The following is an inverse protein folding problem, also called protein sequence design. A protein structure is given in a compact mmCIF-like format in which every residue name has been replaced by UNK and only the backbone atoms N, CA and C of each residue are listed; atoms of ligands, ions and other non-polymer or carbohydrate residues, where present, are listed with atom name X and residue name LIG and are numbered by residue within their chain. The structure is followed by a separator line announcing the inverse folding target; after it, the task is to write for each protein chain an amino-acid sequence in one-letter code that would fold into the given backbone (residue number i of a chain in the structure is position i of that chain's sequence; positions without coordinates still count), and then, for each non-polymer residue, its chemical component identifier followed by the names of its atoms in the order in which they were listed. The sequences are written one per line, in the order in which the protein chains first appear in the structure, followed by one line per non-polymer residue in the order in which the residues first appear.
data_IF_314734486555
#
_entry.id   IF_314734486555
#
_cell.length_a   1.000
_cell.length_b   1.000
_cell.length_c   1.000
_cell.angle_alpha   90.00
_cell.angle_beta   90.00
_cell.angle_gamma   90.00
#
_symmetry.space_group_name_H-M   'P 1'
#
loop_
_entity.id
_entity.type
_entity.pdbx_description
1 polymer ?
#
# COMPACT_ATOMS: atom_id res chain seq x y z
N UNK A 1 22.39 -13.94 25.22
CA UNK A 1 22.31 -14.79 23.69
C UNK A 1 21.31 -14.00 23.02
N UNK A 2 19.98 -13.14 23.52
CA UNK A 2 19.77 -12.26 22.66
C UNK A 2 20.46 -10.51 22.18
N UNK A 3 21.37 -10.70 22.94
CA UNK A 3 22.25 -9.68 22.87
C UNK A 3 22.70 -9.26 21.28
N UNK A 4 23.30 -10.47 20.92
CA UNK A 4 24.15 -10.92 19.45
C UNK A 4 23.42 -10.32 18.14
N UNK A 5 21.56 -10.60 18.58
CA UNK A 5 20.67 -10.86 17.43
C UNK A 5 20.31 -9.39 17.67
N UNK A 6 20.28 -8.45 18.60
CA UNK A 6 19.50 -7.28 18.69
C UNK A 6 17.74 -6.95 18.48
N UNK A 7 17.46 -8.46 19.80
CA UNK A 7 15.85 -8.30 19.00
C UNK A 7 15.26 -7.19 19.90
N UNK A 8 14.02 -6.87 18.77
CA UNK A 8 13.57 -5.62 19.40
C UNK A 8 14.13 -4.25 19.06
N UNK A 9 15.18 -4.19 18.16
CA UNK A 9 15.90 -3.25 17.87
C UNK A 9 15.96 -3.23 15.82
N UNK A 10 16.33 -4.61 15.30
CA UNK A 10 16.05 -4.69 13.76
C UNK A 10 14.60 -5.38 13.56
N UNK A 11 14.18 -5.47 12.17
CA UNK A 11 13.36 -5.77 11.96
C UNK A 11 13.79 -7.34 11.66
N UNK A 12 12.35 -8.16 12.16
CA UNK A 12 12.72 -9.57 11.87
C UNK A 12 12.76 -10.04 10.47
N UNK A 13 12.29 -9.16 9.36
CA UNK A 13 12.42 -10.32 8.03
C UNK A 13 14.03 -9.74 7.58
N UNK A 14 14.49 -8.38 8.19
CA UNK A 14 15.95 -8.07 7.71
C UNK A 14 16.54 -8.85 8.08
N UNK A 15 16.59 -9.32 9.33
CA UNK A 15 17.50 -10.32 10.26
C UNK A 15 17.52 -11.31 10.04
N UNK A 16 16.14 -11.96 9.05
CA UNK A 16 16.24 -13.28 8.45
C UNK A 16 17.03 -13.27 7.08
N UNK A 17 16.93 -12.43 6.67
CA UNK A 17 17.89 -12.41 5.00
C UNK A 17 19.39 -12.49 5.31
N UNK A 18 19.93 -11.79 6.92
CA UNK A 18 21.05 -11.33 7.18
C UNK A 18 21.64 -13.18 7.25
N UNK A 19 21.02 -13.90 8.22
CA UNK A 19 20.67 -14.95 8.80
C UNK A 19 20.94 -15.81 7.27
N UNK A 20 20.13 -15.29 6.30
CA UNK A 20 20.77 -16.60 5.08
C UNK A 20 21.74 -16.22 4.35
N UNK A 21 22.33 -14.59 4.04
CA UNK A 21 23.43 -14.26 3.37
C UNK A 21 24.56 -15.02 4.28
N UNK A 22 24.61 -15.17 5.62
CA UNK A 22 25.48 -15.32 6.08
C UNK A 22 25.65 -17.11 6.09
N UNK A 23 24.92 -17.88 6.49
CA UNK A 23 24.64 -19.67 6.17
C UNK A 23 24.80 -20.12 4.77
N UNK A 24 24.29 -19.04 3.60
CA UNK A 24 23.66 -19.60 2.52
C UNK A 24 22.49 -20.61 2.16
N UNK A 25 22.54 -21.28 3.38
CA UNK A 25 21.02 -22.22 3.13
C UNK A 25 20.26 -21.98 4.58
N UNK A 26 19.25 -22.33 4.57
CA UNK A 26 17.89 -22.27 5.37
C UNK A 26 17.52 -23.18 5.24
N UNK A 27 16.29 -23.86 5.98
CA UNK A 27 15.68 -24.87 5.95
C UNK A 27 14.33 -24.91 6.92
N UNK A 28 12.96 -25.11 6.97
CA UNK A 28 11.57 -24.86 7.67
C UNK A 28 11.77 -25.86 7.85
N UNK A 29 11.57 -27.05 9.20
CA UNK A 29 11.52 -27.95 9.95
C UNK A 29 10.08 -27.71 9.98
N UNK A 30 9.28 -26.75 10.02
CA UNK A 30 8.05 -26.50 10.96
C UNK A 30 7.71 -24.85 10.04
N UNK A 31 6.15 -24.63 10.24
CA UNK A 31 6.13 -23.35 9.37
C UNK A 31 6.39 -21.78 10.54
N UNK A 32 6.62 -22.45 11.60
CA UNK A 32 7.27 -21.17 12.58
C UNK A 32 8.81 -21.24 12.86
N UNK A 33 9.39 -22.48 12.46
CA UNK A 33 10.99 -22.55 12.55
C UNK A 33 11.81 -22.20 11.41
N UNK A 34 12.47 -21.66 11.25
CA UNK A 34 13.51 -21.48 10.22
C UNK A 34 15.04 -22.00 10.71
N UNK A 35 15.84 -22.91 10.28
CA UNK A 35 16.83 -23.18 11.11
C UNK A 35 18.15 -22.64 9.55
N UNK A 36 18.94 -22.27 10.00
CA UNK A 36 20.00 -21.89 8.81
C UNK A 36 21.03 -22.65 8.93
N UNK A 37 22.19 -22.84 8.56
CA UNK A 37 22.83 -23.92 8.66
C UNK A 37 24.04 -23.79 7.34
N UNK A 38 25.40 -23.67 7.33
CA UNK A 38 26.63 -23.63 6.40
C UNK A 38 26.45 -24.77 5.62
N UNK A 39 26.85 -24.95 4.36
CA UNK A 39 27.18 -26.28 3.86
C UNK A 39 28.01 -26.69 4.50
N UNK A 40 28.44 -28.14 4.70
CA UNK A 40 29.47 -29.40 5.68
C UNK A 40 29.33 -28.63 6.72
N UNK A 41 28.75 -27.82 7.41
CA UNK A 41 29.20 -27.02 9.45
C UNK A 41 28.08 -28.28 10.17
N UNK A 42 28.57 -28.80 10.83
CA UNK A 42 28.01 -28.79 12.54
C UNK A 42 27.20 -28.18 13.00
N UNK A 43 27.30 -27.06 12.86
CA UNK A 43 26.92 -25.90 13.65
C UNK A 43 25.65 -25.22 13.03
N UNK A 44 24.56 -25.02 13.53
CA UNK A 44 23.46 -24.41 13.28
C UNK A 44 22.62 -23.72 13.67
N UNK A 45 22.02 -22.37 13.59
CA UNK A 45 20.77 -21.49 14.07
C UNK A 45 19.45 -21.72 13.83
N UNK A 46 18.63 -21.77 15.09
CA UNK A 46 17.11 -22.14 14.38
C UNK A 46 16.41 -20.77 15.35
N UNK A 47 15.63 -20.35 14.08
CA UNK A 47 14.26 -19.55 14.25
C UNK A 47 13.36 -19.76 14.48
N UNK A 48 12.42 -19.42 15.92
CA UNK A 48 11.03 -19.45 16.55
C UNK A 48 10.34 -17.70 15.56
N UNK A 49 9.87 -18.13 15.12
CA UNK A 49 8.56 -16.71 14.82
C UNK A 49 7.37 -17.32 15.50
N UNK A 50 6.28 -15.94 15.65
CA UNK A 50 4.72 -16.76 15.90
C UNK A 50 3.89 -16.21 14.34
N UNK A 51 2.92 -16.31 14.46
CA UNK A 51 1.86 -16.65 13.19
C UNK A 51 2.48 -15.02 12.48
N UNK A 52 2.17 -14.11 13.66
CA UNK A 52 2.60 -12.57 12.93
C UNK A 52 3.86 -12.53 12.17
N UNK A 53 5.01 -13.70 12.45
CA UNK A 53 6.09 -13.05 11.91
C UNK A 53 7.04 -12.94 12.28
N UNK A 54 7.06 -12.41 13.55
CA UNK A 54 8.03 -11.73 14.89
C UNK A 54 8.79 -13.06 15.37
N UNK A 55 10.13 -12.53 15.72
CA UNK A 55 10.99 -13.26 16.07
C UNK A 55 10.51 -13.72 17.45
N UNK A 56 10.65 -14.70 18.37
CA UNK A 56 10.29 -15.34 19.50
C UNK A 56 11.99 -15.21 20.28
N UNK A 57 12.62 -16.51 19.38
CA UNK A 57 13.42 -17.12 19.99
C UNK A 57 14.54 -17.70 19.19
N UNK A 58 15.61 -17.29 19.33
CA UNK A 58 17.38 -18.05 18.65
C UNK A 58 17.16 -18.89 19.37
N UNK A 59 17.63 -20.02 18.62
CA UNK A 59 18.87 -21.49 19.28
C UNK A 59 19.89 -21.41 18.38
N UNK A 60 21.01 -21.77 19.42
CA UNK A 60 22.36 -22.07 18.63
C UNK A 60 22.69 -23.75 19.26
N UNK A 61 22.87 -24.69 18.16
CA UNK A 61 23.34 -26.01 17.95
C UNK A 61 24.67 -25.63 19.93
N UNK A 62 24.72 -26.79 20.02
CA UNK A 62 25.87 -27.00 21.03
C UNK A 62 27.46 -27.12 20.35
N UNK A 63 28.14 -26.41 21.03
CA UNK A 63 29.63 -25.72 20.68
C UNK A 63 29.49 -24.65 19.81
N UNK A 64 28.57 -24.13 19.39
CA UNK A 64 28.34 -22.88 17.90
C UNK A 64 29.48 -21.76 18.75
N UNK A 65 30.81 -21.91 17.21
CA UNK A 65 31.55 -20.79 17.37
C UNK A 65 31.66 -19.77 18.17
N UNK A 66 31.84 -19.21 19.08
CA UNK A 66 32.26 -17.84 19.27
C UNK A 66 32.26 -16.47 18.36
N UNK A 67 33.50 -16.87 17.44
CA UNK A 67 33.89 -16.05 16.27
C UNK A 67 32.78 -16.15 15.25
N UNK A 68 32.02 -17.39 14.80
CA UNK A 68 31.19 -16.80 13.83
C UNK A 68 30.04 -16.15 14.73
N UNK A 69 29.90 -16.26 16.05
CA UNK A 69 28.49 -15.12 16.47
C UNK A 69 29.15 -13.46 16.42
N UNK A 70 30.40 -13.62 16.81
CA UNK A 70 30.82 -12.10 17.20
C UNK A 70 31.26 -11.47 15.38
N UNK A 71 31.51 -12.21 14.12
CA UNK A 71 30.97 -11.81 12.85
C UNK A 71 29.54 -11.60 12.29
N UNK A 72 28.34 -12.60 12.48
CA UNK A 72 27.13 -12.36 12.72
C UNK A 72 26.85 -11.12 13.44
N UNK A 73 26.81 -10.92 14.89
CA UNK A 73 27.05 -9.92 15.16
C UNK A 73 27.40 -8.09 14.42
N UNK A 74 28.46 -8.04 13.97
CA UNK A 74 28.93 -7.39 13.54
C UNK A 74 28.43 -7.25 11.64
N UNK A 75 27.73 -8.16 11.27
CA UNK A 75 27.08 -7.74 9.92
C UNK A 75 26.21 -7.17 10.59
N UNK A 76 25.00 -7.54 11.16
CA UNK A 76 23.86 -7.48 11.64
C UNK A 76 23.95 -5.60 12.23
N UNK A 77 25.22 -5.26 12.79
CA UNK A 77 25.35 -3.56 12.83
C UNK A 77 25.51 -3.15 12.05
N UNK A 78 26.29 -3.50 10.69
CA UNK A 78 26.92 -3.11 9.47
C UNK A 78 25.53 -2.87 8.55
N UNK A 79 24.62 -3.81 8.57
CA UNK A 79 23.82 -4.30 7.58
C UNK A 79 22.37 -3.47 8.04
N UNK A 80 22.21 -3.56 9.19
CA UNK A 80 20.43 -3.41 9.78
C UNK A 80 20.90 -2.08 10.95
N UNK A 81 21.79 -1.87 11.40
CA UNK A 81 21.76 -0.91 12.43
C UNK A 81 22.12 0.59 11.98
N UNK A 82 22.47 0.79 10.49
CA UNK A 82 23.21 1.73 10.23
C UNK A 82 22.32 3.13 10.33
N UNK A 83 22.65 4.37 9.99
CA UNK A 83 21.87 5.36 10.19
C UNK A 83 21.96 5.98 8.99
N UNK A 84 22.68 5.50 7.88
CA UNK A 84 23.04 6.54 7.36
C UNK A 84 21.92 6.84 6.50
N UNK A 85 21.76 7.78 5.33
CA UNK A 85 20.74 8.78 4.69
C UNK A 85 21.08 8.32 3.24
N UNK A 86 20.03 8.19 2.56
CA UNK A 86 20.00 8.15 1.09
C UNK A 86 18.69 8.48 0.27
N UNK A 87 18.76 8.80 -0.80
CA UNK A 87 17.68 9.40 -1.72
C UNK A 87 17.41 8.16 -2.60
N UNK A 88 16.32 7.58 -2.98
CA UNK A 88 15.70 6.61 -3.85
C UNK A 88 14.61 7.46 -4.55
N UNK A 89 14.71 6.97 -5.70
CA UNK A 89 13.11 7.59 -6.17
C UNK A 89 12.72 6.60 -7.30
N UNK A 90 11.61 6.32 -7.49
CA UNK A 90 10.79 5.59 -8.45
C UNK A 90 9.97 6.71 -9.81
N UNK A 91 9.55 5.77 -10.25
CA UNK A 91 8.67 6.54 -11.73
C UNK A 91 7.48 6.11 -10.63
N UNK A 92 5.93 6.84 -10.85
CA UNK A 92 4.96 6.77 -10.59
C UNK A 92 4.05 7.50 -11.92
N UNK A 93 2.20 6.88 -11.55
CA UNK A 93 1.42 7.14 -12.55
C UNK A 93 0.67 7.76 -12.15
N UNK A 94 -0.07 8.47 -12.71
CA UNK A 94 -1.35 8.84 -12.24
C UNK A 94 -1.79 9.83 -13.66
N UNK A 95 -3.52 10.11 -13.52
CA UNK A 95 -4.23 10.20 -14.82
C UNK A 95 -4.18 11.94 -14.99
N UNK A 96 -3.19 12.75 -14.38
CA UNK A 96 -3.55 14.06 -13.96
C UNK A 96 -1.60 14.10 -14.58
N UNK A 97 -1.19 15.03 -15.60
CA UNK A 97 0.14 15.53 -15.53
C UNK A 97 0.33 16.27 -14.56
N UNK A 98 2.25 15.57 -14.10
CA UNK A 98 2.08 16.89 -13.07
C UNK A 98 3.34 17.49 -13.71
N UNK A 99 2.54 18.98 -13.56
CA UNK A 99 3.41 19.80 -14.25
C UNK A 99 4.17 20.54 -13.24
N UNK A 100 4.24 20.90 -11.79
CA UNK A 100 5.05 21.14 -10.76
C UNK A 100 5.41 19.93 -9.60
N UNK A 101 6.19 20.72 -8.82
CA UNK A 101 6.99 20.40 -7.49
C UNK A 101 5.71 19.76 -6.30
N UNK A 102 6.16 19.27 -5.84
CA UNK A 102 5.20 18.95 -4.16
C UNK A 102 6.96 18.89 -3.18
N UNK A 103 7.40 19.30 -2.42
CA UNK A 103 8.20 18.89 -1.36
C UNK A 103 7.56 18.77 0.10
N UNK A 104 7.57 17.38 0.33
CA UNK A 104 7.69 17.66 1.68
C UNK A 104 8.78 16.98 2.90
N UNK A 105 8.57 18.49 3.66
CA UNK A 105 10.46 18.36 4.38
C UNK A 105 10.90 17.68 3.78
N UNK A 106 12.28 17.22 4.62
CA UNK A 106 13.46 16.57 4.25
C UNK A 106 12.89 15.07 3.85
N UNK A 107 11.65 14.55 3.79
CA UNK A 107 11.46 13.31 3.58
C UNK A 107 11.00 12.69 1.76
N UNK A 108 10.37 13.29 1.48
CA UNK A 108 9.88 12.98 0.07
C UNK A 108 10.11 14.22 -1.19
N UNK A 109 9.59 14.06 -1.76
CA UNK A 109 9.39 14.96 -3.33
C UNK A 109 9.03 14.40 -4.76
N UNK A 110 8.01 15.36 -5.28
CA UNK A 110 6.83 14.51 -6.27
C UNK A 110 7.70 15.71 -7.44
N UNK A 111 8.20 15.59 -8.87
CA UNK A 111 8.56 16.27 -9.88
C UNK A 111 8.05 15.69 -10.95
N UNK A 112 7.71 16.67 -11.80
CA UNK A 112 7.80 16.22 -13.38
C UNK A 112 8.85 15.36 -13.73
N UNK A 113 8.55 14.33 -14.82
CA UNK A 113 9.72 13.96 -15.15
C UNK A 113 10.27 14.61 -16.64
N UNK A 114 11.88 14.61 -16.31
CA UNK A 114 12.38 15.81 -17.42
C UNK A 114 12.45 15.84 -18.80
N UNK A 115 11.89 17.27 -19.53
CA UNK A 115 12.01 17.44 -21.21
C UNK A 115 12.15 16.77 -21.66
N UNK A 116 11.57 15.92 -22.81
CA UNK A 116 12.35 14.40 -23.39
C UNK A 116 12.17 13.72 -22.77
N UNK A 117 11.65 13.01 -21.51
CA UNK A 117 10.71 12.01 -21.13
C UNK A 117 9.78 11.39 -22.12
N UNK A 118 9.28 10.09 -22.26
CA UNK A 118 8.42 9.52 -22.80
C UNK A 118 6.75 9.64 -22.35
N UNK A 119 6.34 10.23 -22.78
CA UNK A 119 4.81 10.81 -22.65
C UNK A 119 3.80 9.91 -23.42
N UNK A 120 2.69 10.32 -23.08
CA UNK A 120 1.14 9.56 -23.56
C UNK A 120 1.15 10.44 -24.71
N UNK A 121 0.78 9.91 -26.01
CA UNK A 121 0.42 10.48 -26.94
C UNK A 121 -1.01 11.51 -26.93
N UNK A 122 -2.25 10.55 -26.47
CA UNK A 122 -3.40 10.45 -26.55
C UNK A 122 -4.17 10.71 -24.68
N UNK A 123 -4.65 11.81 -25.03
CA UNK A 123 -5.12 12.39 -23.01
C UNK A 123 -5.92 11.07 -22.58
N UNK A 124 -6.59 11.20 -21.35
CA UNK A 124 -7.02 10.08 -20.12
C UNK A 124 -5.91 9.06 -20.17
N UNK A 125 -4.86 9.29 -20.64
CA UNK A 125 -4.05 7.95 -19.77
C UNK A 125 -3.06 8.67 -18.29
N UNK A 126 -2.26 7.19 -18.21
CA UNK A 126 -1.10 7.21 -17.31
C UNK A 126 -0.26 8.09 -17.37
N UNK A 127 0.23 9.05 -16.95
CA UNK A 127 0.78 10.46 -17.38
C UNK A 127 2.16 9.60 -16.31
N UNK A 128 3.48 9.78 -16.18
CA UNK A 128 4.58 9.30 -15.36
C UNK A 128 5.00 11.05 -14.88
N UNK A 129 5.56 10.60 -13.02
CA UNK A 129 5.85 11.77 -12.68
C UNK A 129 6.77 10.81 -11.57
N UNK A 130 7.96 12.18 -10.97
CA UNK A 130 8.98 11.27 -10.12
C UNK A 130 8.93 11.36 -8.75
N UNK A 131 8.50 10.19 -8.11
CA UNK A 131 8.49 10.36 -6.81
C UNK A 131 10.33 10.11 -5.82
N UNK A 132 10.97 11.24 -5.09
CA UNK A 132 11.95 11.06 -4.65
C UNK A 132 12.05 10.83 -3.30
N UNK A 133 12.62 10.10 -2.23
CA UNK A 133 12.14 9.83 -0.82
C UNK A 133 13.46 9.59 0.06
N UNK A 134 13.77 9.79 1.17
CA UNK A 134 14.92 9.45 1.83
C UNK A 134 14.40 8.03 2.36
N UNK A 135 15.49 7.15 2.38
CA UNK A 135 15.42 5.80 3.30
C UNK A 135 17.00 5.75 4.03
N UNK A 136 17.22 4.20 4.99
CA UNK A 136 18.01 4.33 5.67
C UNK A 136 18.79 3.17 5.08
N UNK A 137 19.95 3.70 3.88
CA UNK A 137 20.97 2.34 3.67
C UNK A 137 20.74 1.22 4.44
N UNK A 138 21.22 0.58 2.83
CA UNK A 138 22.15 -1.09 3.88
C UNK A 138 23.13 -0.77 3.32
N UNK A 139 24.32 -1.62 3.86
CA UNK A 139 25.21 -2.40 2.78
C UNK A 139 24.87 -4.02 2.10
N UNK A 140 23.69 -4.42 2.67
CA UNK A 140 23.47 -5.50 2.17
C UNK A 140 22.40 -4.99 0.67
N UNK A 141 22.86 -5.51 -0.17
CA UNK A 141 21.88 -5.45 -1.55
C UNK A 141 20.44 -5.09 -1.58
N UNK A 142 20.02 -6.58 -1.01
CA UNK A 142 18.66 -6.82 -0.86
C UNK A 142 17.98 -6.44 0.16
N UNK A 143 18.42 -5.77 1.36
CA UNK A 143 17.61 -4.65 2.25
C UNK A 143 17.71 -3.72 1.84
N UNK A 144 18.63 -3.19 1.45
CA UNK A 144 18.99 -1.69 0.65
C UNK A 144 17.77 -1.86 -0.31
N UNK A 145 17.24 -2.63 -1.45
CA UNK A 145 16.73 -2.72 -2.30
C UNK A 145 14.89 -2.69 -1.46
N UNK A 146 14.76 -3.93 -0.20
CA UNK A 146 13.30 -3.51 0.02
C UNK A 146 13.43 -2.73 1.21
N UNK A 147 14.13 -1.82 1.33
CA UNK A 147 13.69 -0.77 2.20
C UNK A 147 13.47 0.72 1.26
N UNK A 148 14.14 0.62 0.08
CA UNK A 148 13.83 1.82 -0.85
C UNK A 148 12.59 1.57 -1.45
N UNK A 149 11.89 0.33 -1.85
CA UNK A 149 10.63 -0.22 -1.99
C UNK A 149 9.54 -0.17 -1.27
N UNK A 150 10.06 -0.43 0.08
CA UNK A 150 9.15 0.03 0.95
C UNK A 150 8.64 1.22 0.92
N UNK A 151 9.81 2.19 0.63
CA UNK A 151 9.05 3.38 0.95
C UNK A 151 8.63 4.17 -0.17
N UNK A 152 9.03 3.63 -1.28
CA UNK A 152 8.21 3.81 -3.17
C UNK A 152 6.58 3.58 -2.13
N UNK A 153 6.64 2.54 -1.59
CA UNK A 153 5.16 2.00 -1.69
C UNK A 153 4.45 2.42 -0.25
N UNK A 154 4.57 2.60 0.43
CA UNK A 154 4.54 3.98 1.49
C UNK A 154 3.92 5.28 0.76
N UNK A 155 4.57 6.03 0.44
CA UNK A 155 4.24 7.25 -0.67
C UNK A 155 3.43 6.97 -1.14
N UNK A 156 3.37 6.17 -2.46
CA UNK A 156 2.73 5.74 -3.47
C UNK A 156 0.89 5.77 -2.86
N UNK A 157 1.09 5.15 -1.70
CA UNK A 157 -0.65 4.37 -1.02
C UNK A 157 -1.01 6.24 -0.58
N UNK A 158 0.07 6.98 -0.13
CA UNK A 158 -0.32 8.23 0.76
C UNK A 158 -1.23 8.93 -0.38
N UNK A 159 -0.29 9.46 -1.42
CA UNK A 159 -0.07 10.40 -2.54
C UNK A 159 -1.79 9.23 -3.25
N UNK A 160 -1.89 8.22 -3.30
CA UNK A 160 -3.33 8.05 -3.87
C UNK A 160 -4.37 8.63 -2.90
N UNK A 161 -4.30 7.81 -1.88
CA UNK A 161 -5.10 8.89 -0.81
C UNK A 161 -5.35 9.99 -1.19
N UNK A 162 -4.35 11.11 -0.29
CA UNK A 162 -4.39 12.55 -0.53
C UNK A 162 -4.73 13.11 -1.61
N UNK A 163 -4.23 12.42 -2.41
CA UNK A 163 -4.59 13.24 -4.22
C UNK A 163 -5.93 12.96 -4.68
N UNK A 164 -6.41 11.83 -4.14
CA UNK A 164 -8.44 11.46 -4.18
C UNK A 164 -7.84 10.80 -6.20
N UNK A 165 -6.66 10.53 -6.39
CA UNK A 165 -6.74 9.63 -7.75
C UNK A 165 -5.79 8.76 -7.73
N UNK A 166 -5.79 8.24 -8.94
CA UNK A 166 -5.19 6.42 -9.05
C UNK A 166 -3.92 7.12 -9.25
N UNK A 167 -3.04 6.96 -8.54
CA UNK A 167 -1.70 6.93 -8.06
C UNK A 167 -1.33 5.52 -7.81
N UNK A 168 0.00 4.99 -8.96
CA UNK A 168 0.63 4.05 -9.34
C UNK A 168 1.91 3.97 -9.11
N UNK A 169 2.19 2.81 -8.66
CA UNK A 169 3.97 2.20 -8.77
C UNK A 169 3.66 1.30 -9.80
N UNK A 170 4.74 1.01 -10.70
CA UNK A 170 4.82 -0.13 -11.44
C UNK A 170 5.14 -1.60 -10.26
N UNK A 171 4.45 -2.32 -11.04
CA UNK A 171 4.53 -3.48 -10.38
C UNK A 171 5.93 -4.38 -9.77
N UNK A 172 6.10 -5.06 -8.95
CA UNK A 172 7.38 -5.66 -8.68
C UNK A 172 7.89 -6.60 -9.38
N UNK A 173 6.80 -7.54 -9.52
CA UNK A 173 7.12 -8.63 -10.42
C UNK A 173 7.01 -8.03 -12.22
N UNK A 174 7.39 -7.15 -12.92
CA UNK A 174 7.10 -6.25 -14.07
C UNK A 174 7.09 -7.60 -14.95
N UNK A 175 5.65 -8.00 -15.39
CA UNK A 175 5.53 -8.84 -16.28
C UNK A 175 5.71 -8.34 -18.18
N UNK A 176 6.15 -9.30 -18.58
CA UNK A 176 6.47 -8.75 -20.50
C UNK A 176 4.72 -9.81 -20.92
N UNK A 177 3.84 -8.79 -21.58
CA UNK A 177 2.92 -8.54 -22.31
C UNK A 177 3.30 -8.95 -23.50
N UNK A 178 2.27 -8.90 -24.49
CA UNK A 178 1.97 -8.67 -25.63
C UNK A 178 1.95 -7.65 -26.35
N UNK A 179 2.72 -6.77 -27.09
CA UNK A 179 2.36 -5.74 -27.05
C UNK A 179 2.20 -5.33 -28.93
N UNK A 180 0.91 -4.56 -29.14
CA UNK A 180 0.58 -3.93 -30.29
C UNK A 180 1.58 -2.90 -30.45
N UNK A 181 2.35 -2.52 -32.02
CA UNK A 181 2.46 -1.25 -32.21
C UNK A 181 1.45 -0.70 -33.14
N UNK A 182 0.88 0.56 -32.24
CA UNK A 182 -0.52 1.45 -32.47
C UNK A 182 0.17 2.14 -33.91
N UNK A 183 1.71 2.40 -33.47
CA UNK A 183 2.31 3.72 -34.85
C UNK A 183 2.29 3.29 -36.07
N UNK A 184 1.55 1.63 -36.57
CA UNK A 184 1.60 1.65 -37.94
C UNK A 184 0.14 1.52 -38.25
N UNK A 185 -0.13 2.10 -39.60
CA UNK A 185 -1.48 1.42 -39.99
C UNK A 185 -2.06 0.14 -39.66
N UNK A 186 -3.39 -0.31 -39.61
CA UNK A 186 -3.70 -1.93 -39.22
C UNK A 186 -3.32 -2.54 -40.29
N UNK A 187 -2.97 -2.27 -41.61
CA UNK A 187 -2.52 -3.14 -42.48
C UNK A 187 -1.01 -3.67 -42.29
N UNK A 188 -0.02 -2.94 -41.22
CA UNK A 188 1.02 -2.85 -40.99
C UNK A 188 1.38 -3.51 -39.66
N UNK A 189 0.15 -3.52 -38.58
CA UNK A 189 0.34 -3.83 -37.30
C UNK A 189 1.18 -4.96 -37.01
N UNK A 190 2.12 -4.61 -35.78
CA UNK A 190 2.74 -6.11 -35.52
C UNK A 190 2.76 -5.94 -34.29
N UNK A 191 3.01 -7.29 -33.23
CA UNK A 191 2.99 -7.79 -32.27
C UNK A 191 4.70 -7.82 -31.54
N UNK A 192 4.40 -7.79 -30.33
CA UNK A 192 5.91 -8.05 -29.97
C UNK A 192 5.86 -7.80 -28.66
N UNK A 193 6.43 -9.07 -27.61
CA UNK A 193 6.60 -9.54 -26.10
C UNK A 193 7.42 -8.36 -25.64
N UNK A 194 6.86 -7.94 -24.96
CA UNK A 194 7.59 -6.10 -24.30
C UNK A 194 7.64 -6.39 -22.35
N UNK A 195 8.92 -6.46 -22.24
CA UNK A 195 8.89 -6.28 -20.41
C UNK A 195 7.94 -4.37 -20.25
N UNK A 196 6.87 -4.96 -18.94
CA UNK A 196 6.12 -3.39 -18.46
C UNK A 196 7.31 -2.60 -17.61
N UNK A 197 7.52 -1.40 -18.30
CA UNK A 197 8.61 -0.62 -17.68
C UNK A 197 8.44 0.50 -18.24
N UNK A 198 9.12 1.51 -17.80
CA UNK A 198 9.10 2.76 -18.23
C UNK A 198 10.92 3.19 -17.81
N UNK A 199 11.41 4.21 -18.37
CA UNK A 199 12.42 4.75 -18.56
C UNK A 199 12.96 5.52 -19.61
N UNK A 200 13.78 6.82 -19.43
CA UNK A 200 14.47 7.95 -19.69
C UNK A 200 15.55 8.37 -19.88
N UNK A 201 16.51 8.65 -20.89
CA UNK A 201 18.11 8.90 -20.70
C UNK A 201 17.78 9.94 -19.46
N UNK A 202 19.30 9.82 -18.38
CA UNK A 202 19.30 10.28 -17.04
C UNK A 202 18.52 9.74 -16.12
N UNK A 203 17.83 8.88 -16.23
CA UNK A 203 17.17 8.35 -14.79
C UNK A 203 17.81 7.32 -13.91
N UNK A 204 18.19 8.31 -12.39
CA UNK A 204 18.69 7.34 -11.91
C UNK A 204 17.74 7.27 -10.11
N UNK A 205 17.69 5.39 -10.04
CA UNK A 205 16.91 5.18 -9.15
C UNK A 205 16.92 5.95 -7.53
N UNK A 206 18.82 5.79 -7.80
CA UNK A 206 19.20 6.18 -7.06
C UNK A 206 20.06 7.29 -6.94
N UNK A 207 19.47 8.64 -6.73
CA UNK A 207 20.39 9.52 -7.26
C UNK A 207 21.05 10.36 -6.12
N UNK A 208 22.48 11.32 -5.77
CA UNK A 208 22.50 11.35 -5.06
C UNK A 208 22.28 12.35 -3.99
N UNK A 209 21.27 12.96 -4.32
CA UNK A 209 20.03 13.99 -3.70
C UNK A 209 19.22 14.17 -4.61
N UNK A 210 18.12 14.91 -3.53
CA UNK A 210 16.66 15.53 -4.65
C UNK A 210 16.77 16.28 -5.71
N UNK A 211 16.26 16.24 -6.67
CA UNK A 211 16.61 16.95 -8.26
C UNK A 211 16.07 18.74 -7.18
N UNK A 212 16.78 19.21 -8.04
CA UNK A 212 16.53 20.74 -7.57
C UNK A 212 15.26 20.96 -8.36
N UNK A 213 14.41 22.10 -7.47
CA UNK A 213 13.43 22.33 -8.29
C UNK A 213 13.39 24.01 -8.04
N UNK A 214 14.50 24.63 -8.19
CA UNK A 214 14.82 26.09 -8.35
C UNK A 214 13.84 27.00 -9.67
N UNK A 215 13.93 25.75 -10.63
CA UNK A 215 13.16 26.09 -11.86
C UNK A 215 12.00 25.49 -12.68
N UNK A 216 11.80 24.85 -10.85
CA UNK A 216 10.22 24.10 -11.29
C UNK A 216 9.32 24.72 -10.30
N UNK A 217 7.80 25.49 -10.84
CA UNK A 217 6.91 25.92 -9.96
C UNK A 217 6.18 24.83 -9.01
N UNK A 218 6.00 25.30 -8.17
CA UNK A 218 4.92 24.73 -7.41
C UNK A 218 3.72 23.56 -7.96
N UNK A 219 3.25 22.78 -7.79
CA UNK A 219 1.88 22.15 -8.00
C UNK A 219 0.30 23.27 -7.79
N UNK A 220 -0.25 23.10 -8.19
CA UNK A 220 -1.40 24.14 -7.81
C UNK A 220 -2.13 23.94 -7.06
N UNK A 221 -2.20 24.72 -5.77
CA UNK A 221 -3.06 23.98 -4.84
C UNK A 221 -4.90 24.66 -4.92
N UNK A 222 -5.92 23.78 -4.55
CA UNK A 222 -7.20 24.35 -4.12
C UNK A 222 -7.16 23.99 -3.20
N UNK A 223 -8.66 24.62 -2.46
CA UNK A 223 -9.04 24.47 -0.52
C UNK A 223 -9.63 23.03 -0.93
N UNK A 224 -8.99 22.52 -0.36
CA UNK A 224 -9.39 20.91 0.22
C UNK A 224 -11.09 20.67 0.34
N UNK A 225 -11.97 21.61 0.81
CA UNK A 225 -13.34 20.97 0.78
C UNK A 225 -13.52 20.94 -0.59
N UNK A 226 -13.15 21.87 -1.72
CA UNK A 226 -13.50 21.66 -3.12
C UNK A 226 -12.75 20.78 -3.69
N UNK A 227 -11.54 20.24 -3.31
CA UNK A 227 -10.90 19.03 -4.06
C UNK A 227 -11.09 18.16 -3.11
N UNK A 228 -11.70 17.49 -2.37
CA UNK A 228 -12.02 16.22 -2.10
C UNK A 228 -13.75 16.18 -2.44
N UNK A 229 -14.72 17.18 -2.73
CA UNK A 229 -16.30 17.27 -2.81
C UNK A 229 -16.20 17.00 -4.79
N UNK A 230 -15.34 18.11 -5.48
CA UNK A 230 -15.34 17.20 -6.93
C UNK A 230 -15.14 16.07 -7.56
N UNK A 231 -16.19 16.49 -8.75
CA UNK A 231 -16.53 14.57 -9.13
C UNK A 231 -15.93 15.12 -10.69
N UNK A 232 -15.38 13.82 -11.09
CA UNK A 232 -14.80 14.10 -12.47
C UNK A 232 -13.51 13.90 -12.60
N UNK A 233 -12.68 13.52 -13.82
CA UNK A 233 -11.37 13.94 -14.09
C UNK A 233 -11.32 15.15 -15.17
N UNK A 234 -10.30 16.00 -14.78
CA UNK A 234 -10.09 17.31 -15.73
C UNK A 234 -9.25 17.18 -16.84
N UNK A 235 -9.04 17.61 -17.99
CA UNK A 235 -8.32 17.96 -18.34
C UNK A 235 -6.62 18.94 -18.15
N UNK A 236 -7.16 18.88 -17.19
CA UNK A 236 -5.79 20.28 -16.37
C UNK A 236 -4.38 19.73 -16.00
N UNK A 237 -3.67 20.28 -15.40
CA UNK A 237 -2.75 19.88 -14.55
C UNK A 237 -3.01 19.15 -13.04
N UNK A 238 -2.45 18.35 -12.93
CA UNK A 238 -2.67 17.64 -11.44
C UNK A 238 -2.88 18.74 -10.64
N UNK A 239 -3.67 19.33 -9.74
CA UNK A 239 -3.93 20.07 -7.96
C UNK A 239 -3.92 19.13 -7.64
N UNK A 240 -3.43 20.08 -6.34
CA UNK A 240 -3.24 19.31 -5.21
C UNK A 240 -4.02 20.33 -3.67
N UNK A 241 -4.78 19.29 -3.07
CA UNK A 241 -5.53 19.79 -2.20
C UNK A 241 -4.26 21.13 -1.05
N UNK A 242 -4.84 22.31 -0.82
CA UNK A 242 -4.10 23.32 0.25
C UNK A 242 -3.68 22.77 1.54
N UNK A 243 -4.09 21.89 1.94
CA UNK A 243 -3.86 20.70 3.41
C UNK A 243 -3.25 19.71 3.23
N UNK A 244 -2.42 19.21 2.26
CA UNK A 244 -1.80 18.45 1.90
C UNK A 244 -0.84 18.04 2.82
N UNK A 245 0.37 18.94 3.44
CA UNK A 245 1.12 18.66 3.97
C UNK A 245 0.83 19.08 5.67
N UNK A 246 -0.49 19.51 5.81
CA UNK A 246 -0.87 19.25 7.37
C UNK A 246 -1.93 18.20 7.36
N UNK A 247 -2.21 17.34 6.09
CA UNK A 247 -2.42 15.68 6.00
C UNK A 247 -1.55 14.91 6.65
N UNK A 248 0.09 14.66 6.00
CA UNK A 248 1.27 14.21 6.04
C UNK A 248 1.53 14.50 7.38
N UNK A 249 1.13 15.50 8.31
CA UNK A 249 1.69 15.89 9.60
C UNK A 249 1.18 14.96 9.96
N UNK A 250 -0.13 15.02 10.00
CA UNK A 250 -1.02 14.02 10.57
C UNK A 250 -0.70 12.56 10.93
N UNK A 251 -0.39 12.35 9.38
CA UNK A 251 -0.18 10.84 9.24
C UNK A 251 0.71 10.49 9.92
N UNK A 252 1.92 10.84 9.89
CA UNK A 252 3.53 10.32 10.28
C UNK A 252 3.15 11.17 11.92
N UNK A 253 2.24 11.49 12.67
CA UNK A 253 1.76 11.79 13.78
C UNK A 253 0.97 11.15 14.62
N UNK A 254 0.18 9.62 13.83
CA UNK A 254 -0.35 8.59 14.59
C UNK A 254 0.37 8.19 15.40
N UNK A 255 -0.76 6.90 15.89
CA UNK A 255 -0.50 6.21 17.43
C UNK A 255 0.39 4.95 16.18
N UNK A 256 0.79 4.22 16.86
CA UNK A 256 1.39 2.91 15.49
C UNK A 256 0.18 1.88 15.40
N UNK A 257 -0.81 1.76 16.25
CA UNK A 257 -2.04 1.04 15.94
C UNK A 257 -2.79 1.67 15.12
N UNK A 258 -2.97 3.04 14.85
CA UNK A 258 -3.88 3.67 14.20
C UNK A 258 -3.11 3.84 12.65
N UNK A 259 -1.60 4.22 12.61
CA UNK A 259 -1.02 4.31 11.15
C UNK A 259 -0.97 2.64 10.76
N UNK A 260 -0.81 1.41 11.29
CA UNK A 260 -1.35 0.11 10.76
C UNK A 260 -2.01 0.43 10.41
N UNK A 261 -3.23 0.62 11.00
CA UNK A 261 -5.11 0.54 10.04
C UNK A 261 -4.85 1.60 9.03
N UNK A 262 -4.09 2.37 9.21
CA UNK A 262 -4.28 3.79 8.26
C UNK A 262 -3.63 2.84 6.81
N UNK A 263 -2.50 2.44 6.92
CA UNK A 263 -1.71 1.25 6.12
C UNK A 263 -2.72 0.57 5.52
N UNK A 264 -3.30 -0.59 6.45
CA UNK A 264 -3.89 -1.57 5.46
C UNK A 264 -5.40 -0.63 4.75
N UNK A 265 -5.63 0.35 5.32
CA UNK A 265 -7.11 0.67 4.33
C UNK A 265 -6.39 1.14 3.28
N UNK A 266 -5.00 2.06 3.42
CA UNK A 266 -4.58 2.84 1.67
C UNK A 266 -4.35 1.52 1.21
N UNK A 267 -3.90 0.58 1.22
CA UNK A 267 -3.41 -0.61 0.64
C UNK A 267 -5.08 -1.25 0.32
N UNK A 268 -5.76 -1.38 0.60
CA UNK A 268 -7.05 -1.89 0.11
C UNK A 268 -7.36 -0.74 -1.00
N UNK A 269 -7.24 0.26 -0.23
CA UNK A 269 -7.67 1.54 -1.34
C UNK A 269 -7.16 1.58 -2.50
N UNK A 270 -5.71 1.46 -2.55
CA UNK A 270 -4.77 1.25 -3.79
C UNK A 270 -5.34 -0.07 -4.85
N UNK A 271 -5.60 -0.98 -4.16
CA UNK A 271 -6.12 -2.40 -4.90
C UNK A 271 -6.96 -2.44 -5.39
N UNK A 272 -8.21 -1.71 -4.79
CA UNK A 272 -10.18 -1.55 -5.22
C UNK A 272 -8.89 -0.39 -6.87
N UNK A 273 -8.65 0.25 -6.60
CA UNK A 273 -8.48 1.24 -8.05
C UNK A 273 -7.79 0.33 -9.17
N UNK A 274 -6.77 0.08 -8.81
CA UNK A 274 -5.94 -1.11 -9.54
C UNK A 274 -6.70 -2.04 -10.38
N UNK A 275 -7.51 -3.08 -9.43
CA UNK A 275 -8.53 -4.51 -10.04
C UNK A 275 -9.35 -4.07 -10.50
N UNK A 276 -10.26 -2.70 -10.30
CA UNK A 276 -11.43 -2.24 -11.60
C UNK A 276 -11.51 -2.48 -12.65
N UNK A 277 -10.12 -2.12 -13.47
CA UNK A 277 -10.22 -2.47 -15.05
C UNK A 277 -10.09 -4.39 -15.10
N UNK A 278 -10.09 -4.76 -13.96
CA UNK A 278 -9.98 -6.64 -14.54
C UNK A 278 -11.09 -7.18 -13.58
N UNK A 279 -11.37 -6.47 -12.41
CA UNK A 279 -12.76 -7.18 -12.13
C UNK A 279 -13.38 -6.01 -11.11
N UNK A 280 -14.75 -5.93 -11.87
CA UNK A 280 -15.58 -4.85 -10.87
C UNK A 280 -16.22 -5.07 -9.04
N UNK A 281 -16.10 -7.08 -9.09
CA UNK A 281 -16.74 -7.09 -8.28
C UNK A 281 -15.72 -7.25 -7.26
N UNK A 282 -14.53 -7.44 -7.25
CA UNK A 282 -13.38 -7.59 -7.16
C UNK A 282 -12.44 -6.12 -6.32
N UNK A 283 -12.45 -5.19 -7.65
CA UNK A 283 -12.48 -3.75 -6.94
C UNK A 283 -13.92 -3.89 -5.33
N UNK A 284 -14.59 -3.62 -5.68
CA UNK A 284 -16.12 -3.71 -4.79
C UNK A 284 -15.68 -3.94 -3.60
N UNK A 285 -15.10 -4.87 -3.50
CA UNK A 285 -15.13 -6.16 -2.36
C UNK A 285 -13.94 -5.55 -1.39
N UNK A 286 -12.55 -4.71 -2.44
CA UNK A 286 -11.56 -4.34 -1.86
C UNK A 286 -11.73 -2.78 -1.26
N UNK A 287 -12.48 -2.10 -2.18
CA UNK A 287 -12.52 -0.99 -1.78
C UNK A 287 -13.78 -1.05 -0.35
N UNK A 288 -14.56 -1.96 0.40
CA UNK A 288 -15.32 -2.02 1.67
C UNK A 288 -14.04 -2.17 2.66
N UNK A 289 -13.45 -3.25 2.14
CA UNK A 289 -11.41 -3.94 3.12
C UNK A 289 -11.40 -2.83 3.54
N UNK A 290 -11.19 -1.89 2.66
CA UNK A 290 -10.43 -0.70 2.96
C UNK A 290 -10.83 0.13 4.05
N UNK A 291 -12.57 0.33 4.27
CA UNK A 291 -13.21 1.22 5.58
C UNK A 291 -13.00 0.15 6.70
N UNK A 292 -13.75 -1.26 6.00
CA UNK A 292 -13.45 -1.96 6.95
C UNK A 292 -11.72 -2.64 8.14
N UNK A 293 -10.89 -1.89 7.43
CA UNK A 293 -9.66 -1.72 7.90
C UNK A 293 -9.04 -0.57 9.13
N UNK A 294 -10.26 0.53 9.09
CA UNK A 294 -10.33 1.48 9.88
C UNK A 294 -11.47 0.91 11.05
N UNK A 295 -12.11 0.19 11.14
CA UNK A 295 -13.56 -0.15 12.32
C UNK A 295 -12.71 -1.37 12.87
N UNK A 296 -11.86 -0.70 14.39
CA UNK A 296 -10.99 -1.07 15.04
C UNK A 296 -10.90 -2.58 15.81
N UNK A 297 -10.11 -3.59 15.75
CA UNK A 297 -10.20 -4.65 16.40
C UNK A 297 -11.24 -4.97 17.36
N UNK A 298 -12.00 -5.57 17.25
CA UNK A 298 -12.62 -6.52 18.46
C UNK A 298 -13.12 -5.59 19.73
N UNK A 299 -14.59 -5.17 19.40
CA UNK A 299 -14.84 -4.84 20.77
C UNK A 299 -15.02 -5.90 21.74
N UNK A 300 -14.56 -5.72 22.71
CA UNK A 300 -14.78 -6.76 23.70
C UNK A 300 -16.07 -7.06 23.77
N UNK A 301 -16.64 -8.02 24.60
CA UNK A 301 -18.36 -8.11 25.01
C UNK A 301 -18.20 -6.97 25.96
N UNK A 302 -19.56 -5.77 25.94
CA UNK A 302 -20.12 -4.92 26.77
C UNK A 302 -20.37 -5.40 28.19
N UNK A 303 -20.55 -6.31 27.88
CA UNK A 303 -20.81 -7.11 29.66
C UNK A 303 -19.67 -7.85 30.48
N UNK A 304 -18.43 -8.34 29.50
CA UNK A 304 -17.95 -8.83 30.47
C UNK A 304 -16.11 -8.71 30.07
N UNK A 305 -16.41 -7.79 28.99
CA UNK A 305 -15.13 -6.88 28.94
C UNK A 305 -13.75 -8.25 28.33
N UNK A 306 -14.08 -9.49 27.89
CA UNK A 306 -13.39 -10.39 27.07
C UNK A 306 -13.16 -10.02 25.58
N UNK A 307 -11.73 -10.44 25.38
CA UNK A 307 -11.95 -10.62 23.71
C UNK A 307 -12.33 -12.15 23.10
N UNK A 308 -13.41 -12.29 22.47
CA UNK A 308 -14.05 -13.09 21.99
C UNK A 308 -13.01 -13.67 20.76
N UNK A 309 -12.66 -14.80 20.79
CA UNK A 309 -11.81 -16.01 19.23
C UNK A 309 -12.69 -15.80 18.42
N UNK A 310 -11.93 -15.89 17.42
CA UNK A 310 -12.71 -15.87 15.86
C UNK A 310 -12.87 -16.88 15.18
N UNK A 311 -13.12 -18.15 15.92
CA UNK A 311 -13.81 -19.07 16.09
C UNK A 311 -15.37 -19.24 16.40
N UNK A 312 -15.33 -17.74 17.22
CA UNK A 312 -17.16 -18.31 17.93
C UNK A 312 -17.68 -17.08 17.16
N UNK A 313 -19.37 -17.24 16.89
CA UNK A 313 -20.09 -16.35 16.44
C UNK A 313 -20.85 -15.63 17.53
N UNK A 314 -20.90 -16.06 18.56
CA UNK A 314 -21.41 -15.50 20.00
C UNK A 314 -20.45 -15.91 21.27
N UNK A 315 -20.31 -14.47 21.80
CA UNK A 315 -19.91 -14.85 23.38
C UNK A 315 -20.28 -15.99 23.97
N UNK A 316 -19.75 -16.85 24.65
CA UNK A 316 -19.95 -18.10 25.70
C UNK A 316 -20.68 -17.33 27.03
N UNK A 317 -20.64 -16.66 27.23
CA UNK A 317 -20.56 -16.38 28.57
C UNK A 317 -22.07 -15.16 28.27
N UNK A 318 -21.82 -14.17 27.53
CA UNK A 318 -22.50 -13.28 27.50
C UNK A 318 -24.03 -13.67 26.16
N UNK A 319 -23.69 -14.14 25.36
CA UNK A 319 -24.75 -14.85 24.30
C UNK A 319 -25.07 -13.61 23.31
N UNK A 320 -24.23 -12.83 22.96
CA UNK A 320 -24.14 -11.16 22.20
C UNK A 320 -23.64 -11.95 20.88
N UNK A 321 -24.32 -11.64 19.03
CA UNK A 321 -24.07 -12.52 18.56
C UNK A 321 -23.04 -10.88 18.11
N UNK A 322 -21.50 -11.55 17.37
CA UNK A 322 -20.57 -11.06 16.66
C UNK A 322 -20.92 -10.61 15.33
N UNK A 323 -21.52 -10.63 14.59
CA UNK A 323 -22.11 -9.81 13.30
C UNK A 323 -22.77 -8.55 13.24
N UNK A 324 -21.91 -7.47 14.08
CA UNK A 324 -21.98 -6.29 14.19
C UNK A 324 -21.17 -5.53 13.18
N UNK A 325 -20.32 -6.42 12.22
CA UNK A 325 -19.69 -5.51 11.11
C UNK A 325 -20.78 -4.58 10.04
N UNK A 326 -22.12 -5.10 10.06
CA UNK A 326 -22.68 -4.59 9.22
C UNK A 326 -23.08 -3.08 9.79
N UNK A 327 -23.50 -3.20 11.11
CA UNK A 327 -23.81 -2.18 11.85
C UNK A 327 -22.85 -0.99 12.01
N UNK A 328 -21.51 -1.37 12.62
CA UNK A 328 -20.21 -1.12 12.57
C UNK A 328 -19.40 -0.46 11.38
N UNK A 329 -19.95 -0.84 10.23
CA UNK A 329 -19.85 -0.23 8.94
C UNK A 329 -20.79 0.98 8.63
N UNK A 330 -22.10 1.01 8.90
CA UNK A 330 -23.22 2.04 9.04
C UNK A 330 -22.96 3.40 9.64
N UNK A 331 -22.73 2.58 10.92
CA UNK A 331 -22.14 3.24 12.08
C UNK A 331 -20.83 4.58 11.77
N UNK A 332 -20.29 3.80 10.94
CA UNK A 332 -18.53 4.07 10.86
C UNK A 332 -18.73 5.37 9.41
N UNK A 333 -19.87 4.59 8.39
CA UNK A 333 -20.28 5.87 6.96
C UNK A 333 -21.11 6.74 7.54
N UNK A 334 -21.87 6.51 8.32
CA UNK A 334 -22.57 7.36 9.18
C UNK A 334 -22.01 8.94 9.73
N UNK A 335 -20.49 8.34 10.32
CA UNK A 335 -20.13 9.43 11.28
C UNK A 335 -18.81 9.98 10.34
N UNK A 336 -18.56 9.12 9.31
CA UNK A 336 -17.24 9.81 8.36
C UNK A 336 -17.16 10.21 7.38
N UNK A 337 -18.93 10.44 6.60
CA UNK A 337 -19.38 10.84 5.03
C UNK A 337 -20.47 11.51 5.53
N UNK A 338 -21.06 12.24 5.36
CA UNK A 338 -22.25 13.49 6.50
C UNK A 338 -23.80 13.21 5.48
N UNK A 339 -22.94 13.06 3.55
CA UNK A 339 -23.78 12.71 2.81
C UNK A 339 -24.20 11.87 2.77
N UNK A 340 -23.78 10.38 2.99
CA UNK A 340 -24.46 9.21 3.60
C UNK A 340 -24.95 9.22 5.24
N UNK A 341 -25.00 9.62 6.04
CA UNK A 341 -25.77 9.92 6.98
C UNK A 341 -26.79 10.37 7.11
N UNK A 342 -27.46 10.96 5.89
CA UNK A 342 -28.88 11.40 5.19
C UNK A 342 -28.57 10.19 4.61
N UNK A 343 -28.36 9.31 4.04
CA UNK A 343 -28.50 8.16 3.04
C UNK A 343 -28.51 6.67 3.42
N UNK A 344 -29.43 6.36 4.27
CA UNK A 344 -29.09 5.06 5.12
C UNK A 344 -29.01 4.17 3.88
N UNK A 345 -30.15 4.11 3.19
CA UNK A 345 -30.69 3.29 2.70
C UNK A 345 -29.39 2.87 1.25
N UNK A 346 -28.59 3.50 0.96
CA UNK A 346 -27.32 3.88 0.18
C UNK A 346 -26.59 3.09 1.17
N UNK A 347 -26.20 2.87 1.96
CA UNK A 347 -24.84 2.60 3.24
C UNK A 347 -25.79 1.13 3.42
N UNK A 348 -26.77 0.95 3.60
CA UNK A 348 -27.43 -0.40 3.86
C UNK A 348 -26.86 -1.25 2.15
N UNK A 349 -27.49 -0.77 1.08
CA UNK A 349 -27.26 -1.12 -0.06
C UNK A 349 -25.70 -1.73 -0.51
N UNK A 350 -24.67 -0.87 0.10
CA UNK A 350 -22.96 -1.03 -0.33
C UNK A 350 -22.66 -2.37 0.14
N UNK A 351 -23.36 -2.55 1.77
CA UNK A 351 -23.15 -3.59 2.83
C UNK A 351 -23.77 -4.96 1.97
N UNK A 352 -24.75 -4.97 1.52
CA UNK A 352 -25.67 -6.22 0.92
C UNK A 352 -24.66 -6.58 -0.04
N UNK A 353 -24.14 -5.68 -0.90
CA UNK A 353 -23.67 -6.10 -2.37
C UNK A 353 -22.24 -6.52 -1.68
N UNK A 354 -21.48 -6.12 -1.15
CA UNK A 354 -19.79 -6.48 -0.65
C UNK A 354 -20.67 -8.04 -0.12
N UNK A 355 -21.58 -8.40 0.35
CA UNK A 355 -22.06 -9.50 1.57
C UNK A 355 -21.93 -10.31 0.27
N UNK A 356 -22.72 -10.45 -0.36
CA UNK A 356 -22.70 -11.12 -1.86
C UNK A 356 -21.95 -11.26 -2.41
N UNK A 357 -21.04 -10.85 -2.75
CA UNK A 357 -19.89 -10.44 -3.59
C UNK A 357 -18.96 -11.79 -2.97
N UNK A 358 -18.57 -11.19 -1.41
CA UNK A 358 -17.43 -12.04 -1.14
C UNK A 358 -17.95 -14.02 -0.77
N UNK A 359 -19.34 -13.66 -0.73
CA UNK A 359 -19.24 -15.30 -0.42
C UNK A 359 -19.65 -15.84 -1.79
N UNK A 360 -19.61 -14.90 -2.63
CA UNK A 360 -19.95 -15.80 -3.90
C UNK A 360 -21.66 -16.24 -4.08
N UNK A 361 -21.88 -15.52 -4.02
CA UNK A 361 -23.64 -15.30 -4.05
C UNK A 361 -23.98 -14.45 -5.24
N UNK A 362 -23.49 -13.54 -5.92
CA UNK A 362 -23.47 -13.11 -7.09
C UNK A 362 -21.79 -12.11 -7.32
N UNK A 363 -22.10 -12.03 -8.85
CA UNK A 363 -20.97 -11.21 -9.22
C UNK A 363 -22.01 -9.88 -10.08
N UNK A 364 -21.17 -8.98 -9.69
CA UNK A 364 -21.43 -7.66 -11.10
C UNK A 364 -22.05 -7.92 -11.87
N UNK A 365 -22.56 -7.52 -13.09
CA UNK A 365 -23.12 -7.69 -14.43
C UNK A 365 -21.93 -7.32 -15.61
N UNK A 366 -20.84 -6.51 -15.11
CA UNK A 366 -19.70 -6.18 -15.71
C UNK A 366 -18.64 -7.12 -15.63
N UNK A 367 -18.50 -7.72 -14.52
CA UNK A 367 -17.92 -9.28 -14.48
C UNK A 367 -18.74 -10.62 -15.21
N UNK A 368 -20.15 -10.47 -15.14
CA UNK A 368 -20.91 -11.38 -15.83
C UNK A 368 -21.14 -11.24 -17.19
N UNK A 369 -21.36 -9.99 -17.69
CA UNK A 369 -21.73 -9.80 -19.09
C UNK A 369 -20.86 -8.56 -19.47
N UNK A 370 -19.90 -8.58 -19.61
CA UNK A 370 -18.24 -7.30 -20.21
C UNK A 370 -19.06 -6.55 -21.32
N UNK A 371 -19.68 -7.43 -22.32
CA UNK A 371 -20.05 -6.80 -23.49
C UNK A 371 -21.74 -5.90 -23.23
N UNK A 372 -22.46 -6.07 -22.60
CA UNK A 372 -23.59 -5.56 -22.36
C UNK A 372 -23.52 -4.14 -21.89
N UNK A 373 -22.91 -3.44 -21.87
CA UNK A 373 -22.68 -1.85 -21.19
C UNK A 373 -23.59 -0.71 -21.69
N UNK A 374 -24.37 -1.45 -21.95
CA UNK A 374 -26.24 -0.68 -22.85
C UNK A 374 -26.94 -0.87 -21.70
N UNK A 375 -26.85 -2.13 -20.76
CA UNK A 375 -27.90 -2.48 -19.80
C UNK A 375 -27.96 -1.58 -18.33
N UNK A 376 -29.27 -1.32 -18.50
CA UNK A 376 -29.62 -0.50 -17.13
C UNK A 376 -28.85 -0.58 -15.60
N UNK A 377 -28.80 -2.20 -15.58
CA UNK A 377 -28.05 -3.10 -14.23
C UNK A 377 -26.69 -2.45 -14.27
N UNK A 378 -26.03 -3.00 -15.75
CA UNK A 378 -24.71 -2.26 -15.70
C UNK A 378 -24.65 -1.07 -15.21
N UNK A 379 -25.48 -0.13 -15.97
CA UNK A 379 -24.87 1.85 -15.46
C UNK A 379 -25.41 1.91 -14.28
N UNK A 380 -26.28 1.17 -13.44
CA UNK A 380 -26.70 1.33 -12.40
C UNK A 380 -25.52 1.01 -11.13
N UNK A 381 -25.37 -0.20 -11.31
CA UNK A 381 -23.89 -0.76 -10.74
C UNK A 381 -22.05 -0.23 -10.98
N UNK A 382 -22.43 0.46 -12.26
CA UNK A 382 -21.20 1.26 -12.44
C UNK A 382 -21.32 2.65 -11.40
N UNK A 383 -22.60 3.18 -11.11
CA UNK A 383 -22.62 4.65 -10.75
C UNK A 383 -22.24 4.22 -9.31
N UNK A 384 -22.86 2.90 -8.57
CA UNK A 384 -22.65 2.75 -7.15
C UNK A 384 -21.21 2.39 -6.89
N UNK A 385 -20.41 1.76 -7.44
CA UNK A 385 -19.03 1.64 -7.62
C UNK A 385 -18.27 3.08 -7.64
N UNK A 386 -18.53 4.00 -9.12
CA UNK A 386 -17.90 5.25 -9.13
C UNK A 386 -18.20 5.90 -7.39
N UNK A 387 -19.41 5.92 -6.96
CA UNK A 387 -19.37 6.54 -5.83
C UNK A 387 -19.13 5.73 -4.67
N UNK A 388 -19.13 4.55 -4.68
CA UNK A 388 -17.96 3.21 -3.39
C UNK A 388 -16.79 4.16 -3.55
N UNK A 389 -15.92 4.64 -4.56
CA UNK A 389 -14.93 5.00 -4.40
C UNK A 389 -14.55 6.42 -3.81
N UNK A 390 -15.80 7.09 -4.41
CA UNK A 390 -15.29 8.58 -3.24
C UNK A 390 -15.43 8.20 -1.94
N UNK A 391 -16.82 7.19 -1.57
CA UNK A 391 -17.12 7.81 -0.51
C UNK A 391 -15.77 6.75 0.18
N UNK A 392 -15.20 5.97 -0.19
CA UNK A 392 -14.53 5.35 0.88
C UNK A 392 -12.97 6.18 0.85
N UNK A 393 -12.75 7.08 -0.16
CA UNK A 393 -11.45 8.13 0.09
C UNK A 393 -11.68 8.98 1.26
N UNK A 394 -13.41 9.30 1.13
CA UNK A 394 -13.71 10.71 1.98
C UNK A 394 -13.85 9.63 3.31
N UNK A 395 -14.29 8.45 3.70
CA UNK A 395 -14.36 8.06 4.44
C UNK A 395 -12.93 7.98 5.63
N UNK A 396 -12.18 7.27 5.14
CA UNK A 396 -10.65 7.31 5.02
C UNK A 396 -10.16 8.61 5.63
N UNK A 397 -10.35 9.88 4.83
CA UNK A 397 -9.97 11.17 4.84
C UNK A 397 -10.00 11.60 6.11
N UNK A 398 -11.64 11.74 6.18
CA UNK A 398 -12.68 12.13 7.29
C UNK A 398 -12.14 11.48 8.63
N UNK A 399 -11.46 9.83 8.80
CA UNK A 399 -11.29 8.87 9.62
C UNK A 399 -9.58 9.57 10.11
N UNK A 400 -8.79 9.93 9.49
CA UNK A 400 -7.39 10.78 9.54
C UNK A 400 -7.82 11.86 10.06
N UNK A 401 -8.33 12.59 9.65
CA UNK A 401 -9.00 13.92 10.64
C UNK A 401 -10.04 13.60 12.08
N UNK A 402 -10.11 12.65 12.12
CA UNK A 402 -10.74 12.89 13.40
C UNK A 402 -9.86 12.03 14.72
N UNK A 403 -8.70 11.84 14.10
CA UNK A 403 -7.53 10.94 15.06
C UNK A 403 -6.99 12.20 15.53
N UNK A 404 -6.41 11.49 17.31
CA UNK A 404 -5.70 12.73 18.10
C UNK A 404 -4.49 12.27 18.01
N UNK A 405 -3.92 13.20 17.56
CA UNK A 405 -2.19 13.71 17.38
C UNK A 405 -1.46 12.87 18.84
N UNK A 406 -0.26 12.24 18.49
CA UNK A 406 0.06 11.81 19.72
C UNK A 406 1.28 12.71 19.51
#
# INVERSE_FOLDING_TARGET
MNKYFHLGEVDPWELMNVLLHHFSHATSPSPFITKYQAKDSPHYLEVTSNESGRIEKIQLSDGFPKEQLEQLEQRIKDALLTTDQQVGADVLFCRERVAGHLRYKDLFQVTPVPNGAPLPEVGFRDYPFLLQFKYTKSSDGMIDYSRRREKAIIYTRLLNLLLNQRVRLLRNNAQAYWTLNVSEPPAKMSSSYRQEGYTFEGLSLIPKDFTDTSDIDEIETVPFQKYYTSKGVTSDPLKIPDNIEHSLDRIFSLSLQDYDRLSRACTWYEKGQLIWEESASASFVAMVSAIESLIGEKTPCKRCGQDVPESLLICEECKQPRYQSTKNFKEFITKYVSDLGSMPKEAALLYTIRSSLAHGAKLLQQDLRPWSFMNPAHQNESQIQGNLFHITGIAIYNWLWSRKIS
#
